data_IF_250620884874
#
_entry.id   IF_250620884874
#
_cell.length_a   1.000
_cell.length_b   1.000
_cell.length_c   1.000
_cell.angle_alpha   90.00
_cell.angle_beta   90.00
_cell.angle_gamma   90.00
#
_symmetry.space_group_name_H-M   'P 1'
#
loop_
_entity.id
_entity.type
_entity.pdbx_description
1 polymer ?
#
# COMPACT_ATOMS: atom_id res chain seq x y z
N UNK A 1 -0.89 25.73 9.74
CA UNK A 1 0.13 24.19 9.21
C UNK A 1 -0.88 23.26 9.32
N UNK A 2 -1.00 22.07 8.00
CA UNK A 2 -1.60 21.20 7.97
C UNK A 2 -1.47 20.27 8.61
N UNK A 3 -0.42 19.81 8.76
CA UNK A 3 0.29 18.28 9.02
C UNK A 3 0.13 18.02 10.71
N UNK A 4 -0.68 18.24 11.43
CA UNK A 4 -0.74 18.30 12.60
C UNK A 4 -2.36 17.28 12.63
N UNK A 5 -2.88 17.25 11.61
CA UNK A 5 -4.07 16.51 11.51
C UNK A 5 -3.89 14.64 10.95
N UNK A 6 -2.25 14.79 10.58
CA UNK A 6 -2.05 13.79 10.21
C UNK A 6 -1.21 12.58 10.81
N UNK A 7 -0.74 13.11 12.30
CA UNK A 7 0.23 12.73 12.78
C UNK A 7 0.35 11.17 13.52
N UNK A 8 -0.97 10.94 13.29
CA UNK A 8 -1.51 9.07 13.41
C UNK A 8 -0.85 8.51 12.13
N UNK A 9 -0.77 9.37 11.23
CA UNK A 9 -0.62 8.25 9.94
C UNK A 9 1.40 8.21 9.38
N UNK A 10 1.94 7.50 10.45
CA UNK A 10 3.09 7.82 10.43
C UNK A 10 3.60 6.77 9.37
N UNK A 11 4.85 6.38 9.27
CA UNK A 11 5.77 5.42 8.57
C UNK A 11 4.96 3.85 8.60
N UNK A 12 5.69 3.96 9.80
CA UNK A 12 4.69 2.59 10.31
C UNK A 12 3.37 2.30 10.37
N UNK A 13 2.78 3.24 10.62
CA UNK A 13 1.31 3.15 10.17
C UNK A 13 0.50 2.79 8.81
N UNK A 14 1.06 3.77 8.09
CA UNK A 14 1.10 3.64 6.53
C UNK A 14 1.47 2.06 6.20
N UNK A 15 2.41 1.73 6.41
CA UNK A 15 3.33 0.78 6.13
C UNK A 15 2.32 -1.05 6.53
N UNK A 16 1.86 -0.65 7.46
CA UNK A 16 0.88 -1.70 8.49
C UNK A 16 -0.34 -1.81 7.78
N UNK A 17 -0.96 -0.39 7.44
CA UNK A 17 -2.21 -0.24 6.28
C UNK A 17 -2.20 -0.35 5.03
N UNK A 18 -0.85 -0.45 4.35
CA UNK A 18 -0.62 -1.26 2.96
C UNK A 18 -0.43 -2.47 3.14
N UNK A 19 0.07 -3.08 4.18
CA UNK A 19 -0.31 -4.60 4.53
C UNK A 19 -1.52 -5.11 4.77
N UNK A 20 -2.77 -4.44 5.30
CA UNK A 20 -3.67 -4.69 5.12
C UNK A 20 -4.12 -4.98 6.66
N UNK A 21 -2.72 -4.52 7.79
CA UNK A 21 -3.49 -5.05 8.89
C UNK A 21 -3.96 -3.87 9.89
N UNK A 22 -4.30 -4.05 10.74
CA UNK A 22 -5.41 -3.29 11.21
C UNK A 22 -4.61 -2.61 12.60
N UNK A 23 -4.55 -1.06 12.44
CA UNK A 23 -3.89 -0.13 13.86
C UNK A 23 -4.71 -0.26 14.62
N UNK A 24 -4.08 -0.48 16.35
CA UNK A 24 -4.32 0.03 17.55
C UNK A 24 -4.33 1.49 17.36
N UNK A 25 -5.43 2.26 17.33
CA UNK A 25 -5.39 3.24 17.50
C UNK A 25 -6.11 3.87 18.85
N UNK A 26 -5.94 4.74 19.42
CA UNK A 26 -6.88 4.53 21.09
C UNK A 26 -8.45 5.76 20.57
N UNK A 27 -7.82 6.46 19.85
CA UNK A 27 -8.71 7.60 19.33
C UNK A 27 -10.01 7.20 18.20
N UNK A 28 -10.99 7.24 18.76
CA UNK A 28 -12.11 7.14 17.79
C UNK A 28 -12.20 7.66 16.27
N UNK A 29 -12.06 9.05 16.38
CA UNK A 29 -11.61 9.59 15.10
C UNK A 29 -10.83 9.51 14.08
N UNK A 30 -9.48 8.76 14.91
CA UNK A 30 -8.85 8.53 14.11
C UNK A 30 -8.37 7.05 13.24
N UNK A 31 -9.69 6.27 14.60
CA UNK A 31 -10.18 5.11 14.20
C UNK A 31 -10.87 5.18 12.82
N UNK A 32 -11.82 5.60 13.14
CA UNK A 32 -12.93 6.08 11.93
C UNK A 32 -12.12 6.70 10.69
N UNK A 33 -11.25 7.10 10.40
CA UNK A 33 -10.49 7.33 9.55
C UNK A 33 -9.44 7.01 9.08
N UNK A 34 -8.29 5.88 9.86
CA UNK A 34 -7.71 4.71 9.66
C UNK A 34 -9.21 3.58 8.87
N UNK A 35 -9.96 3.28 8.85
CA UNK A 35 -10.79 2.39 8.68
C UNK A 35 -11.32 2.67 7.05
N UNK A 36 -11.55 3.51 6.68
CA UNK A 36 -11.87 4.70 5.57
C UNK A 36 -11.03 4.95 4.81
N UNK A 37 -9.82 4.81 4.69
CA UNK A 37 -8.44 4.81 4.23
C UNK A 37 -8.70 3.51 4.30
N UNK A 38 -8.56 2.36 4.92
CA UNK A 38 -8.31 0.89 4.48
C UNK A 38 -9.09 0.00 3.48
N UNK A 39 -9.85 0.50 3.84
CA UNK A 39 -11.62 0.40 2.79
C UNK A 39 -11.36 0.68 1.30
N UNK A 40 -10.55 2.21 0.67
CA UNK A 40 -10.60 2.66 -0.16
C UNK A 40 -9.11 1.73 -0.59
N UNK A 41 -7.97 1.60 0.45
CA UNK A 41 -7.41 0.68 -0.26
C UNK A 41 -7.07 -0.81 -0.71
N UNK A 42 -8.31 -1.37 -0.06
CA UNK A 42 -8.42 -2.43 -0.29
C UNK A 42 -9.56 -2.67 -1.51
N UNK A 43 -10.59 -1.73 -1.89
CA UNK A 43 -11.07 -1.30 -3.30
C UNK A 43 -10.41 -1.22 -4.07
N UNK A 44 -8.86 -0.73 -4.02
CA UNK A 44 -8.44 -0.34 -5.09
C UNK A 44 -7.14 -1.52 -5.16
N UNK A 45 -7.11 -1.99 -4.39
CA UNK A 45 -6.28 -3.50 -4.90
C UNK A 45 -7.01 -4.28 -5.19
N UNK A 46 -8.09 -4.78 -5.18
CA UNK A 46 -9.38 -5.53 -5.45
C UNK A 46 -9.38 -5.27 -7.29
N UNK A 47 -9.05 -3.93 -7.61
CA UNK A 47 -9.33 -3.12 -8.92
C UNK A 47 -8.19 -3.92 -9.69
N UNK A 48 -6.99 -3.71 -8.84
CA UNK A 48 -5.34 -3.91 -9.54
C UNK A 48 -5.74 -5.69 -9.82
N UNK A 49 -5.88 -6.52 -8.68
CA UNK A 49 -6.25 -7.82 -9.18
C UNK A 49 -7.36 -8.04 -10.49
N UNK A 50 -7.99 -7.35 -10.37
CA UNK A 50 -8.94 -7.36 -11.93
C UNK A 50 -8.35 -7.02 -13.01
N UNK A 51 -7.49 -6.27 -12.90
CA UNK A 51 -6.39 -5.52 -14.29
C UNK A 51 -5.20 -5.89 -13.77
N UNK A 52 -4.71 -6.85 -14.43
CA UNK A 52 -3.37 -7.77 -14.43
C UNK A 52 -2.47 -7.39 -15.40
N UNK A 53 -3.07 -6.17 -16.46
CA UNK A 53 -2.52 -5.65 -17.15
C UNK A 53 -1.72 -5.05 -16.05
N UNK A 54 -1.74 -4.17 -15.20
CA UNK A 54 -0.95 -3.34 -14.58
C UNK A 54 0.51 -4.28 -14.09
N UNK A 55 0.04 -5.86 -14.10
CA UNK A 55 1.56 -6.42 -13.02
C UNK A 55 2.70 -5.58 -14.19
N UNK A 56 3.75 -5.68 -13.67
CA UNK A 56 4.79 -5.45 -14.94
C UNK A 56 5.35 -6.37 -15.44
N UNK A 57 4.63 -6.03 -17.09
CA UNK A 57 5.08 -6.79 -18.06
C UNK A 57 6.39 -6.82 -17.98
N UNK A 58 7.24 -8.09 -18.15
CA UNK A 58 8.52 -8.34 -18.41
C UNK A 58 9.35 -7.30 -19.16
N UNK A 59 10.20 -6.10 -18.69
CA UNK A 59 10.94 -5.69 -19.60
C UNK A 59 11.25 -6.12 -20.66
N UNK A 60 11.58 -5.42 -21.63
CA UNK A 60 12.44 -6.08 -22.90
C UNK A 60 13.62 -6.04 -22.30
N UNK A 61 14.12 -7.50 -22.53
CA UNK A 61 15.50 -7.63 -21.57
C UNK A 61 15.51 -8.38 -20.37
N UNK A 62 14.94 -8.11 -19.89
CA UNK A 62 14.78 -7.92 -18.00
C UNK A 62 15.29 -9.71 -18.06
N UNK A 63 14.93 -10.92 -18.62
CA UNK A 63 15.25 -11.99 -18.29
C UNK A 63 16.73 -12.24 -18.80
N UNK A 64 17.38 -11.15 -19.62
CA UNK A 64 18.73 -11.20 -19.93
C UNK A 64 19.74 -10.57 -19.11
N UNK A 65 19.10 -8.99 -18.53
CA UNK A 65 19.79 -9.12 -17.34
C UNK A 65 19.68 -9.54 -15.88
N UNK A 66 18.91 -10.46 -15.62
CA UNK A 66 19.02 -11.77 -14.71
C UNK A 66 19.40 -12.34 -14.70
N UNK A 67 20.01 -13.10 -15.81
CA UNK A 67 20.88 -13.96 -16.43
C UNK A 67 22.16 -13.76 -16.26
N UNK A 68 22.40 -12.54 -16.33
CA UNK A 68 23.99 -11.94 -16.30
C UNK A 68 24.64 -11.83 -14.88
N UNK A 69 23.57 -11.58 -13.80
CA UNK A 69 23.91 -11.62 -12.30
C UNK A 69 23.78 -12.74 -11.61
N UNK A 70 23.24 -13.99 -12.58
CA UNK A 70 22.96 -15.42 -11.93
C UNK A 70 24.34 -16.01 -11.82
N UNK A 71 25.50 -15.37 -11.88
CA UNK A 71 26.81 -16.25 -12.33
C UNK A 71 27.73 -16.24 -10.99
#
# INVERSE_FOLDING_TARGET
MADEQYRWLDSDSAERLLRGEPLDTVDVTVRDQAERLARALDALAAESVVHPAQAPAELPGEAAALAAFRK
#
